data_IF_282727917253
#
_entry.id   IF_282727917253
#
_cell.length_a   1.000
_cell.length_b   1.000
_cell.length_c   1.000
_cell.angle_alpha   90.00
_cell.angle_beta   90.00
_cell.angle_gamma   90.00
#
_symmetry.space_group_name_H-M   'P 1'
#
loop_
_entity.id
_entity.type
_entity.pdbx_description
1 polymer ?
#
# COMPACT_ATOMS: atom_id res chain seq x y z
N UNK A 1 -29.67 -10.54 -16.10
CA UNK A 1 -27.85 -10.74 -16.11
C UNK A 1 -27.25 -9.33 -15.41
N UNK A 2 -26.83 -9.91 -14.62
CA UNK A 2 -26.63 -7.83 -13.08
C UNK A 2 -24.87 -8.06 -12.97
N UNK A 3 -24.48 -7.43 -13.59
CA UNK A 3 -23.06 -6.94 -13.87
C UNK A 3 -22.58 -5.37 -12.51
N UNK A 4 -21.62 -5.65 -12.20
CA UNK A 4 -21.24 -5.18 -11.06
C UNK A 4 -19.49 -4.64 -11.42
N UNK A 5 -19.24 -3.60 -11.78
CA UNK A 5 -17.26 -3.61 -11.83
C UNK A 5 -17.05 -2.50 -10.88
N UNK A 6 -15.79 -3.72 -9.72
CA UNK A 6 -15.55 -2.70 -8.85
C UNK A 6 -13.83 -2.64 -9.11
N UNK A 7 -13.54 -1.38 -9.04
CA UNK A 7 -12.27 -0.57 -9.53
C UNK A 7 -11.26 -0.39 -7.72
N UNK A 8 -10.90 -1.49 -7.11
CA UNK A 8 -9.77 -1.35 -6.28
C UNK A 8 -8.80 -0.39 -6.37
N UNK A 9 -8.06 0.57 -5.56
CA UNK A 9 -6.43 0.85 -5.55
C UNK A 9 -5.66 -0.23 -5.22
N UNK A 10 -5.04 -0.14 -4.93
CA UNK A 10 -3.91 -0.79 -4.18
C UNK A 10 -4.18 -1.40 -3.15
N UNK A 11 -4.56 -2.95 -2.88
CA UNK A 11 -4.66 -3.57 -2.10
C UNK A 11 -3.74 -4.01 -0.84
N UNK A 12 -3.96 -3.67 0.30
CA UNK A 12 -3.06 -4.09 1.07
C UNK A 12 -3.60 -5.45 2.11
N UNK A 13 -2.98 -6.12 2.40
CA UNK A 13 -2.85 -7.41 3.59
C UNK A 13 -1.56 -7.47 4.33
N UNK A 14 -1.48 -8.24 5.06
CA UNK A 14 -0.15 -8.75 5.98
C UNK A 14 0.52 -9.71 5.11
N UNK A 15 -0.14 -10.73 4.70
CA UNK A 15 0.89 -11.83 3.27
C UNK A 15 0.43 -10.76 1.97
N UNK A 16 0.47 -9.43 1.70
CA UNK A 16 0.36 -9.28 0.09
C UNK A 16 1.31 -9.25 -0.33
N UNK A 17 1.19 -9.82 -1.94
CA UNK A 17 2.25 -9.99 -2.87
C UNK A 17 3.11 -8.90 -3.15
N UNK A 18 3.70 -8.65 -4.34
CA UNK A 18 4.86 -7.60 -5.09
C UNK A 18 5.90 -6.82 -4.17
N UNK A 19 5.57 -5.59 -3.98
CA UNK A 19 6.30 -4.62 -3.74
C UNK A 19 6.01 -4.14 -2.67
N UNK A 20 4.70 -4.33 -1.86
CA UNK A 20 4.15 -4.33 -0.68
C UNK A 20 4.90 -5.16 0.75
N UNK A 21 5.14 -6.68 0.08
CA UNK A 21 5.73 -7.60 0.59
C UNK A 21 7.28 -7.15 0.92
N UNK A 22 7.99 -6.29 0.06
CA UNK A 22 9.34 -5.99 -0.13
C UNK A 22 9.93 -4.75 1.37
N UNK A 23 8.74 -3.75 1.25
CA UNK A 23 8.30 -3.00 1.84
C UNK A 23 7.89 -3.36 3.61
N UNK A 24 7.41 -4.18 3.99
CA UNK A 24 7.11 -4.86 5.03
C UNK A 24 8.67 -5.70 5.69
N UNK A 25 9.12 -6.51 4.22
CA UNK A 25 10.45 -7.09 5.24
C UNK A 25 11.47 -5.80 5.45
N UNK A 26 11.95 -5.03 4.25
CA UNK A 26 12.39 -4.14 4.83
C UNK A 26 12.60 -2.99 5.59
N UNK A 27 11.21 -3.13 6.02
CA UNK A 27 10.37 -2.53 7.33
C UNK A 27 10.95 -3.27 9.04
N UNK A 28 10.89 -4.32 8.53
CA UNK A 28 11.00 -5.91 9.06
C UNK A 28 12.72 -5.93 9.88
N UNK A 29 13.68 -5.89 8.86
CA UNK A 29 14.71 -5.21 9.06
C UNK A 29 15.40 -3.78 9.96
N UNK A 30 14.55 -3.20 9.82
CA UNK A 30 14.68 -1.93 11.05
C UNK A 30 15.70 -0.98 10.20
N UNK A 31 16.53 -1.62 9.05
CA UNK A 31 17.47 -0.41 8.30
C UNK A 31 16.42 0.92 8.13
N UNK A 32 17.06 2.09 7.58
CA UNK A 32 16.84 3.09 7.46
C UNK A 32 15.80 2.84 6.07
N UNK A 33 14.87 3.43 5.89
CA UNK A 33 13.95 3.60 4.37
C UNK A 33 14.77 4.64 3.55
N UNK A 34 14.96 4.71 2.63
CA UNK A 34 14.93 5.76 1.87
C UNK A 34 14.31 6.83 0.66
N UNK A 35 12.95 6.25 1.45
CA UNK A 35 12.15 6.82 0.77
C UNK A 35 11.42 8.40 1.32
N UNK A 36 12.08 9.38 1.92
CA UNK A 36 11.39 10.49 2.67
C UNK A 36 11.25 11.51 1.48
N UNK A 37 12.25 11.70 0.45
CA UNK A 37 11.19 12.02 -0.63
C UNK A 37 10.38 12.07 -1.24
N UNK A 38 9.70 10.50 -1.42
CA UNK A 38 8.28 10.10 -1.98
C UNK A 38 7.32 10.59 -1.12
N UNK A 39 6.82 11.85 -2.09
CA UNK A 39 5.44 12.86 -1.32
C UNK A 39 4.45 11.64 -1.96
N UNK A 40 4.54 11.24 -3.18
CA UNK A 40 3.05 10.69 -3.40
C UNK A 40 2.51 10.09 -2.27
N UNK A 41 0.61 10.63 -2.14
CA UNK A 41 0.02 9.80 -1.40
C UNK A 41 -1.03 9.47 -2.59
N UNK A 42 -0.99 7.66 -1.54
CA UNK A 42 -1.95 6.98 -2.88
C UNK A 42 -3.17 6.26 -1.76
N UNK A 43 -4.57 6.12 -2.36
CA UNK A 43 -5.49 5.54 -1.86
C UNK A 43 -5.19 4.37 -1.64
N UNK A 44 -5.61 3.41 -0.79
CA UNK A 44 -5.63 2.21 -0.23
C UNK A 44 -6.58 1.70 0.12
N UNK A 45 -7.40 0.43 0.24
CA UNK A 45 -8.09 -0.61 0.74
C UNK A 45 -7.56 -1.97 1.53
N UNK A 46 -7.97 -2.28 2.64
CA UNK A 46 -8.02 -3.47 3.27
C UNK A 46 -8.58 -4.63 2.52
N UNK A 47 -7.78 -5.65 2.34
CA UNK A 47 -8.23 -6.69 1.82
C UNK A 47 -9.64 -7.19 2.28
N UNK A 48 -9.88 -7.28 3.56
CA UNK A 48 -11.15 -7.53 4.50
C UNK A 48 -12.10 -6.78 4.26
N UNK A 49 -12.16 -5.00 3.64
CA UNK A 49 -12.85 -4.37 3.59
C UNK A 49 -13.16 -4.62 1.61
N UNK A 50 -12.27 -5.09 0.74
CA UNK A 50 -12.84 -5.26 -0.61
C UNK A 50 -13.84 -6.64 -0.49
N UNK A 51 -12.86 -7.65 0.42
CA UNK A 51 -13.90 -8.70 0.37
C UNK A 51 -15.46 -8.49 0.79
N UNK A 52 -15.73 -7.84 2.32
CA UNK A 52 -16.81 -7.40 2.58
C UNK A 52 -17.45 -6.38 1.68
N UNK A 53 -17.00 -5.42 0.71
CA UNK A 53 -17.38 -5.16 0.05
C UNK A 53 -18.09 -5.60 -1.10
N UNK A 54 -17.08 -6.92 -1.81
CA UNK A 54 -17.54 -7.69 -2.12
C UNK A 54 -18.93 -8.71 -2.12
N UNK A 55 -18.98 -8.78 -0.92
CA UNK A 55 -19.99 -9.43 -0.49
C UNK A 55 -21.13 -8.87 -0.35
N UNK A 56 -21.10 -7.72 0.01
CA UNK A 56 -22.35 -6.66 0.05
C UNK A 56 -23.04 -6.31 -1.25
N UNK A 57 -22.06 -6.36 -2.60
CA UNK A 57 -22.52 -5.82 -3.57
C UNK A 57 -23.21 -7.29 -4.24
N UNK A 58 -23.11 -8.55 -3.84
CA UNK A 58 -23.88 -9.76 -4.07
C UNK A 58 -25.56 -9.73 -3.86
N UNK A 59 -25.55 -9.24 -2.52
CA UNK A 59 -27.16 -9.31 -2.43
C UNK A 59 -27.69 -7.79 -2.60
N UNK A 60 -26.59 -6.77 -2.87
CA UNK A 60 -27.48 -5.34 -2.46
C UNK A 60 -28.18 -5.21 -3.66
N UNK A 61 -29.35 -4.80 -4.18
CA UNK A 61 -30.05 -4.03 -5.12
C UNK A 61 -29.43 -2.63 -5.80
N UNK A 62 -29.15 -2.71 -4.46
CA UNK A 62 -28.14 -1.01 -5.55
C UNK A 62 -27.07 -1.11 -5.98
N UNK A 63 -26.27 -2.25 -6.21
CA UNK A 63 -25.25 -2.81 -6.68
C UNK A 63 -25.47 -2.91 -8.33
N UNK A 64 -26.31 -3.25 -9.16
CA UNK A 64 -26.82 -3.75 -10.16
C UNK A 64 -26.19 -2.53 -11.31
N UNK A 65 -25.46 -3.26 -12.13
CA UNK A 65 -25.12 -2.73 -13.30
C UNK A 65 -24.56 -1.07 -12.66
N UNK A 66 -23.73 -1.24 -11.34
CA UNK A 66 -22.84 0.01 -11.12
C UNK A 66 -21.29 -0.03 -11.31
N UNK A 67 -20.95 1.15 -11.54
CA UNK A 67 -19.23 1.01 -10.98
C UNK A 67 -19.14 1.51 -9.88
N UNK A 68 -18.16 0.69 -8.89
CA UNK A 68 -17.60 1.31 -7.43
C UNK A 68 -16.41 1.57 -7.70
N UNK A 69 -15.88 2.52 -7.09
CA UNK A 69 -14.11 2.59 -7.18
C UNK A 69 -14.16 2.92 -4.87
N UNK A 70 -13.66 1.95 -4.62
CA UNK A 70 -13.50 1.60 -3.30
C UNK A 70 -12.22 2.22 -2.76
N UNK A 71 -12.42 2.83 -1.79
CA UNK A 71 -10.69 2.78 -0.89
C UNK A 71 -11.52 3.02 0.65
N UNK A 72 -10.42 2.83 1.61
CA UNK A 72 -10.68 3.15 2.89
C UNK A 72 -10.68 4.68 3.65
N UNK A 73 -11.16 5.53 2.48
CA UNK A 73 -10.66 6.91 2.94
C UNK A 73 -9.52 7.83 3.05
N UNK A 74 -8.45 7.18 3.24
CA UNK A 74 -7.25 7.88 3.57
C UNK A 74 -5.96 7.62 2.57
N UNK A 75 -5.77 8.72 1.70
CA UNK A 75 -4.50 8.70 1.10
C UNK A 75 -3.05 8.16 1.98
N UNK A 76 -2.38 7.95 1.80
CA UNK A 76 -1.05 7.73 2.93
C UNK A 76 -0.08 7.88 1.53
N UNK A 77 0.67 8.44 2.42
CA UNK A 77 1.97 8.89 1.76
C UNK A 77 3.26 7.92 1.64
N UNK A 78 3.98 7.30 0.97
CA UNK A 78 4.94 6.34 1.40
C UNK A 78 5.34 5.85 3.10
N UNK A 79 5.77 7.46 3.19
CA UNK A 79 6.46 7.44 4.74
C UNK A 79 5.26 6.93 5.92
N UNK A 80 3.98 7.31 5.46
CA UNK A 80 2.62 6.73 6.11
C UNK A 80 2.34 5.22 6.25
N UNK A 81 2.57 5.38 4.66
CA UNK A 81 2.65 3.35 4.46
C UNK A 81 3.68 2.99 5.64
N UNK A 82 4.96 3.08 5.62
CA UNK A 82 6.11 2.63 6.30
C UNK A 82 6.02 2.37 7.86
N UNK A 83 4.82 3.61 8.06
CA UNK A 83 5.10 3.26 9.73
C UNK A 83 3.79 2.76 10.32
N UNK A 84 2.93 2.99 9.19
CA UNK A 84 1.60 1.76 9.78
C UNK A 84 2.02 0.44 9.96
N UNK A 85 3.08 -0.04 9.10
CA UNK A 85 3.50 -0.83 8.65
C UNK A 85 4.74 -1.87 9.81
N UNK A 86 5.07 -0.77 10.50
CA UNK A 86 6.43 -0.51 11.39
C UNK A 86 5.76 -0.48 12.67
N UNK A 87 3.96 -0.02 13.07
CA UNK A 87 3.08 -0.32 14.24
C UNK A 87 2.61 -1.53 13.48
N UNK A 88 2.07 -2.59 12.90
CA UNK A 88 1.36 -3.73 12.96
C UNK A 88 2.43 -4.69 12.84
N UNK A 89 3.76 -4.93 12.89
CA UNK A 89 4.59 -5.79 12.67
C UNK A 89 5.21 -5.43 14.38
N UNK A 90 4.85 -4.69 14.87
CA UNK A 90 5.10 -4.84 16.71
C UNK A 90 6.42 -3.91 16.93
N UNK A 91 6.99 -3.20 15.83
CA UNK A 91 8.16 -2.33 16.09
C UNK A 91 7.87 -1.45 16.60
N UNK A 92 7.47 -1.63 18.28
CA UNK A 92 7.35 -0.55 19.17
C UNK A 92 7.67 1.10 19.44
N UNK A 93 7.02 1.54 19.95
CA UNK A 93 6.96 3.04 19.73
C UNK A 93 8.03 3.92 20.15
N UNK A 94 9.22 2.94 20.53
CA UNK A 94 10.73 3.66 20.40
C UNK A 94 11.72 3.18 19.32
N UNK A 95 11.36 2.36 18.67
CA UNK A 95 11.93 2.23 17.42
C UNK A 95 11.29 2.68 16.50
N UNK A 96 11.69 3.89 15.96
CA UNK A 96 11.00 4.40 14.46
C UNK A 96 11.60 4.23 13.25
N UNK A 97 10.72 3.77 12.27
CA UNK A 97 11.47 3.50 10.56
C UNK A 97 11.93 5.09 10.63
N UNK A 98 13.46 5.10 10.12
CA UNK A 98 14.16 5.85 9.83
C UNK A 98 13.93 6.65 8.26
N UNK A 99 13.59 7.16 8.56
CA UNK A 99 13.51 8.09 6.88
C UNK A 99 14.63 8.60 6.38
N UNK A 100 15.00 8.34 5.09
CA UNK A 100 16.25 9.08 4.48
C UNK A 100 15.53 9.97 3.74
N UNK A 101 16.09 11.03 3.24
CA UNK A 101 15.52 11.95 2.28
C UNK A 101 15.98 11.88 1.17
N UNK A 102 15.97 10.19 0.29
CA UNK A 102 16.77 10.59 -0.88
C UNK A 102 16.27 10.63 -2.22
N UNK A 103 16.56 11.40 -3.23
CA UNK A 103 15.83 11.76 -4.20
C UNK A 103 15.56 11.09 -5.29
N UNK A 104 14.34 10.58 -6.35
CA UNK A 104 13.41 10.11 -6.52
C UNK A 104 14.66 8.91 -7.62
N UNK A 105 15.49 10.20 -8.33
CA UNK A 105 16.08 10.04 -9.53
C UNK A 105 17.37 9.04 -9.27
N UNK A 106 17.87 9.18 -7.51
CA UNK A 106 19.19 8.45 -7.08
C UNK A 106 18.29 7.02 -7.31
N UNK A 107 16.95 6.84 -6.38
CA UNK A 107 16.23 5.56 -5.78
C UNK A 107 16.21 4.66 -7.08
N UNK A 108 15.95 5.08 -8.09
CA UNK A 108 15.56 4.92 -9.70
C UNK A 108 17.23 4.04 -9.89
N UNK A 109 18.33 5.22 -10.00
CA UNK A 109 19.63 4.28 -10.38
C UNK A 109 20.15 3.17 -9.61
N UNK A 110 19.66 3.47 -7.92
CA UNK A 110 19.69 2.22 -7.21
C UNK A 110 19.21 1.21 -7.31
N UNK A 111 17.88 1.30 -7.92
CA UNK A 111 17.01 0.08 -8.07
C UNK A 111 17.39 -0.75 -9.97
N UNK A 112 17.81 0.01 -10.71
CA UNK A 112 18.53 0.07 -11.85
C UNK A 112 19.57 -1.10 -11.75
N UNK A 113 20.67 -0.70 -10.62
CA UNK A 113 22.27 -1.39 -10.58
C UNK A 113 21.62 -2.50 -9.98
N UNK A 114 20.79 -2.89 -9.07
CA UNK A 114 20.18 -4.11 -8.66
C UNK A 114 19.18 -4.46 -9.43
N UNK A 115 19.17 -4.21 -10.50
CA UNK A 115 18.19 -5.16 -12.25
C UNK A 115 16.82 -4.94 -11.45
N UNK A 116 16.30 -4.04 -10.41
CA UNK A 116 14.86 -4.15 -10.09
C UNK A 116 14.49 -3.20 -10.52
N UNK A 117 13.36 -3.17 -11.31
CA UNK A 117 12.43 -1.60 -11.55
C UNK A 117 11.83 -1.44 -10.31
N UNK A 118 11.58 -0.48 -9.73
CA UNK A 118 11.16 0.29 -9.06
C UNK A 118 10.14 1.15 -9.56
N UNK A 119 8.78 1.26 -9.29
CA UNK A 119 7.77 2.00 -9.68
C UNK A 119 7.46 2.93 -8.63
N UNK A 120 8.56 3.65 -8.56
CA UNK A 120 8.02 5.01 -7.42
C UNK A 120 7.70 6.06 -7.97
#
# INVERSE_FOLDING_TARGET
MELVIIRPPLVYAANASGNFRRLIKLAATGLPMPFGCVKKSRSLVALENLVNFIVCCIGHPKAENELFIISDGFDLSMPDIARYIGIGIGIGIGRRIKMVPVPVPVLRIMANGVGKNIFI
#
